data_IF_842940906856
#
_entry.id   IF_842940906856
#
_cell.length_a   1.000
_cell.length_b   1.000
_cell.length_c   1.000
_cell.angle_alpha   90.00
_cell.angle_beta   90.00
_cell.angle_gamma   90.00
#
_symmetry.space_group_name_H-M   'P 1'
#
loop_
_entity.id
_entity.type
_entity.pdbx_description
1 polymer ?
#
# COMPACT_ATOMS: atom_id res chain seq x y z
N UNK A 1 -24.31 -20.42 4.34
CA UNK A 1 -23.26 -20.28 3.71
C UNK A 1 -22.03 -20.40 4.86
N UNK A 2 -21.17 -21.07 5.43
CA UNK A 2 -20.24 -21.06 6.61
C UNK A 2 -19.02 -20.24 6.29
N UNK A 3 -19.20 -19.07 7.23
CA UNK A 3 -18.52 -18.17 7.06
C UNK A 3 -17.05 -18.49 7.46
N UNK A 4 -16.86 -19.51 8.33
CA UNK A 4 -15.66 -20.36 9.01
C UNK A 4 -14.83 -20.83 8.21
N UNK A 5 -15.78 -21.59 7.17
CA UNK A 5 -15.29 -22.30 6.11
C UNK A 5 -14.30 -21.73 5.18
N UNK A 6 -14.95 -20.18 4.47
CA UNK A 6 -14.86 -19.03 4.11
C UNK A 6 -13.46 -18.49 4.61
N UNK A 7 -13.59 -17.99 5.52
CA UNK A 7 -12.34 -17.59 6.65
C UNK A 7 -11.21 -18.23 6.72
N UNK A 8 -11.39 -20.06 6.59
CA UNK A 8 -10.06 -20.81 6.45
C UNK A 8 -9.27 -20.74 5.10
N UNK A 9 -10.67 -20.76 3.64
CA UNK A 9 -10.29 -21.37 2.37
C UNK A 9 -9.23 -19.52 1.94
N UNK A 10 -9.72 -18.78 2.61
CA UNK A 10 -9.01 -17.52 2.14
C UNK A 10 -7.54 -17.29 2.58
N UNK A 11 -7.71 -18.08 4.37
CA UNK A 11 -6.12 -18.18 4.70
C UNK A 11 -5.35 -18.98 3.94
N UNK A 12 -5.30 -19.99 3.62
CA UNK A 12 -4.77 -20.98 2.45
C UNK A 12 -4.49 -20.43 1.34
N UNK A 13 -5.06 -19.84 0.75
CA UNK A 13 -4.88 -18.88 -0.58
C UNK A 13 -4.14 -17.89 -0.01
N UNK A 14 -4.03 -16.82 0.80
CA UNK A 14 -3.36 -16.11 1.38
C UNK A 14 -2.13 -16.67 1.51
N UNK A 15 -1.66 -17.72 2.02
CA UNK A 15 -0.26 -18.60 2.45
C UNK A 15 0.31 -18.73 1.15
N UNK A 16 -0.37 -19.47 0.16
CA UNK A 16 -0.15 -20.33 -1.22
C UNK A 16 0.43 -18.94 -1.66
N UNK A 17 -0.68 -18.08 -1.52
CA UNK A 17 0.12 -16.71 -3.15
C UNK A 17 1.52 -16.61 -2.39
N UNK A 18 1.75 -16.30 -0.90
CA UNK A 18 2.95 -15.83 -0.69
C UNK A 18 4.23 -17.00 -0.41
N UNK A 19 4.14 -17.71 -0.40
CA UNK A 19 4.66 -18.92 -0.63
C UNK A 19 4.95 -18.88 -2.20
N UNK A 20 4.35 -19.01 -2.61
CA UNK A 20 4.40 -18.53 -4.73
C UNK A 20 5.27 -17.05 -4.87
N UNK A 21 4.79 -16.52 -4.23
CA UNK A 21 5.75 -14.98 -5.01
C UNK A 21 7.34 -15.08 -3.90
N UNK A 22 7.37 -15.79 -2.64
CA UNK A 22 8.31 -15.76 -1.73
C UNK A 22 9.70 -16.69 -2.37
N UNK A 23 9.13 -17.64 -3.26
CA UNK A 23 9.81 -18.68 -4.42
C UNK A 23 10.17 -18.13 -5.70
N UNK A 24 9.43 -17.37 -6.02
CA UNK A 24 9.39 -16.55 -7.94
C UNK A 24 10.74 -15.81 -7.61
N UNK A 25 11.96 -16.23 -8.57
CA UNK A 25 13.23 -15.31 -9.12
C UNK A 25 12.32 -14.09 -9.67
N UNK A 26 13.10 -13.00 -9.61
CA UNK A 26 12.51 -11.64 -9.62
C UNK A 26 13.68 -10.85 -9.37
N UNK A 27 14.99 -10.64 -10.00
CA UNK A 27 15.75 -9.89 -9.86
C UNK A 27 15.53 -8.44 -9.03
N UNK A 28 14.67 -8.49 -10.89
CA UNK A 28 14.25 -7.14 -10.74
C UNK A 28 13.44 -6.21 -10.06
N UNK A 29 12.33 -6.69 -9.38
CA UNK A 29 11.29 -6.88 -8.08
C UNK A 29 12.63 -7.03 -7.03
N UNK A 30 13.45 -7.45 -6.97
CA UNK A 30 14.47 -7.69 -5.90
C UNK A 30 15.24 -6.43 -5.94
N UNK A 31 15.22 -6.15 -6.64
CA UNK A 31 16.43 -4.61 -6.49
C UNK A 31 15.21 -3.36 -6.41
N UNK A 32 14.40 -3.16 -7.40
CA UNK A 32 13.15 -2.34 -7.00
C UNK A 32 12.68 -1.92 -6.03
N UNK A 33 11.98 -2.94 -5.22
CA UNK A 33 11.19 -3.24 -4.53
C UNK A 33 11.76 -2.54 -3.17
N UNK A 34 13.06 -2.63 -2.53
CA UNK A 34 13.55 -2.11 -0.85
C UNK A 34 13.42 -0.77 -1.39
N UNK A 35 13.63 -0.32 -2.51
CA UNK A 35 13.43 1.39 -2.96
C UNK A 35 12.49 1.59 -3.21
N UNK A 36 11.65 0.93 -3.71
CA UNK A 36 9.69 1.60 -4.04
C UNK A 36 9.46 1.90 -2.33
N UNK A 37 9.46 0.85 -1.80
CA UNK A 37 9.01 0.61 -0.06
C UNK A 37 9.81 2.09 0.83
N UNK A 38 10.80 2.46 0.31
CA UNK A 38 11.93 3.32 0.95
C UNK A 38 11.08 4.71 0.85
N UNK A 39 10.85 4.97 -0.43
CA UNK A 39 10.34 5.93 -0.56
C UNK A 39 9.02 6.14 -0.79
N UNK A 40 8.26 5.44 -0.34
CA UNK A 40 6.74 5.32 -0.22
C UNK A 40 6.52 5.19 1.93
N UNK A 41 7.65 5.18 2.62
CA UNK A 41 7.94 5.21 4.25
C UNK A 41 7.19 6.65 4.38
N UNK A 42 6.48 6.56 5.22
CA UNK A 42 5.53 7.75 6.01
C UNK A 42 5.10 8.75 4.69
N UNK A 43 4.87 7.30 3.80
CA UNK A 43 3.96 8.55 2.16
C UNK A 43 4.63 9.51 1.92
N UNK A 44 5.79 9.50 1.84
CA UNK A 44 6.99 10.55 1.09
C UNK A 44 7.00 10.53 -0.18
N UNK A 45 6.63 9.32 -1.04
CA UNK A 45 6.58 9.40 -2.18
C UNK A 45 5.01 10.34 -2.46
N UNK A 46 4.18 9.87 -1.98
CA UNK A 46 2.50 10.58 -2.40
C UNK A 46 2.54 11.75 -2.23
N UNK A 47 3.15 12.68 -0.82
CA UNK A 47 3.82 14.02 -1.04
C UNK A 47 4.48 14.46 -1.92
N UNK A 48 5.54 14.15 -2.44
CA UNK A 48 6.00 14.22 -3.57
C UNK A 48 5.56 14.76 -4.88
N UNK A 49 4.74 13.55 -5.14
CA UNK A 49 3.80 13.66 -6.27
C UNK A 49 2.63 14.76 -6.42
N UNK A 50 2.17 14.94 -4.99
CA UNK A 50 1.23 15.67 -4.81
C UNK A 50 2.11 17.44 -5.23
N UNK A 51 2.79 17.32 -4.59
CA UNK A 51 3.66 18.88 -4.80
C UNK A 51 3.88 19.36 -6.41
N UNK A 52 4.85 17.82 -7.06
CA UNK A 52 4.98 18.25 -7.98
C UNK A 52 3.61 18.49 -8.77
N UNK A 53 2.47 17.53 -8.86
CA UNK A 53 0.96 18.08 -9.38
C UNK A 53 0.82 19.46 -8.87
N UNK A 54 0.63 20.00 -7.88
CA UNK A 54 0.57 21.22 -6.94
C UNK A 54 1.74 22.70 -7.93
N UNK A 55 2.41 22.38 -8.30
CA UNK A 55 3.46 23.21 -8.63
C UNK A 55 3.45 23.31 -10.43
N UNK A 56 2.79 21.98 -10.85
CA UNK A 56 2.96 22.27 -12.48
C UNK A 56 1.23 21.55 -12.78
N UNK A 57 0.82 21.09 -12.54
CA UNK A 57 -0.23 20.78 -12.69
C UNK A 57 -1.84 21.57 -13.04
N UNK A 58 -2.70 21.59 -13.97
CA UNK A 58 -3.75 22.35 -14.28
C UNK A 58 -4.41 22.22 -13.01
N UNK A 59 -5.50 23.25 -13.16
CA UNK A 59 -6.06 23.38 -12.13
C UNK A 59 -7.33 22.53 -11.45
N UNK A 60 -7.43 21.61 -12.65
CA UNK A 60 -8.11 20.20 -12.07
C UNK A 60 -7.14 19.08 -11.11
N UNK A 61 -5.67 19.17 -11.57
CA UNK A 61 -4.74 18.23 -11.05
C UNK A 61 -4.35 18.88 -9.94
N UNK A 62 -4.07 20.15 -9.87
CA UNK A 62 -3.77 20.76 -8.69
C UNK A 62 -5.01 20.46 -7.24
N UNK A 63 -6.43 20.60 -7.64
CA UNK A 63 -7.65 20.30 -6.62
C UNK A 63 -7.39 19.13 -6.52
N UNK A 64 -7.07 18.01 -7.42
CA UNK A 64 -6.86 16.41 -6.98
C UNK A 64 -5.72 16.45 -6.53
N UNK A 65 -4.82 16.59 -6.13
CA UNK A 65 -3.71 16.77 -5.43
C UNK A 65 -4.00 17.23 -3.62
N UNK A 66 -4.35 18.20 -3.84
CA UNK A 66 -4.87 18.60 -2.40
C UNK A 66 -6.12 17.59 -2.46
N UNK A 67 -7.05 16.87 -2.59
CA UNK A 67 -7.95 16.15 -2.14
C UNK A 67 -7.30 14.72 -2.06
N UNK A 68 -6.23 14.14 -2.93
CA UNK A 68 -5.61 12.89 -2.89
C UNK A 68 -4.93 13.18 -1.01
N UNK A 69 -4.61 14.24 -1.17
CA UNK A 69 -3.26 14.10 -0.01
C UNK A 69 -4.49 14.46 1.88
N UNK A 70 -5.38 15.03 1.58
CA UNK A 70 -6.69 14.92 2.45
C UNK A 70 -6.98 13.87 2.62
N UNK A 71 -7.74 12.66 1.29
CA UNK A 71 -7.87 11.11 1.50
C UNK A 71 -6.53 10.10 1.80
N UNK A 72 -5.91 11.00 1.95
CA UNK A 72 -4.70 10.07 1.90
C UNK A 72 -4.48 10.04 3.91
N UNK A 73 -4.77 11.51 4.05
CA UNK A 73 -4.05 11.40 5.31
C UNK A 73 -5.48 10.98 6.69
N UNK A 74 -6.61 11.07 6.32
CA UNK A 74 -7.46 10.42 7.11
C UNK A 74 -7.68 8.98 6.74
N UNK A 75 -7.35 8.52 5.36
CA UNK A 75 -7.16 6.81 5.60
C UNK A 75 -5.91 6.38 6.50
N UNK A 76 -5.18 6.93 6.11
CA UNK A 76 -3.89 6.36 7.14
C UNK A 76 -3.95 7.00 8.99
N UNK A 77 -5.07 7.77 9.06
CA UNK A 77 -5.40 7.77 10.64
C UNK A 77 -6.47 6.74 11.11
N UNK A 78 -7.59 6.58 10.07
CA UNK A 78 -8.53 5.55 10.55
C UNK A 78 -7.61 4.24 10.41
N UNK A 79 -6.41 3.95 9.14
CA UNK A 79 -5.93 2.85 8.78
C UNK A 79 -4.98 2.56 10.28
N UNK A 80 -4.30 3.11 10.92
CA UNK A 80 -3.11 3.37 11.99
C UNK A 80 -3.62 2.98 13.40
N UNK A 81 -4.94 3.81 13.62
CA UNK A 81 -5.18 4.22 14.82
C UNK A 81 -6.73 2.97 15.13
N UNK A 82 -7.34 2.97 14.18
CA UNK A 82 -8.79 2.08 14.18
C UNK A 82 -8.65 1.19 13.68
N UNK A 83 -8.50 0.52 12.47
CA UNK A 83 -8.70 -0.20 11.80
C UNK A 83 -7.76 -1.47 12.05
N UNK A 84 -6.47 -1.21 12.70
CA UNK A 84 -5.36 -2.08 13.01
C UNK A 84 -5.49 -2.38 14.55
N UNK A 85 -6.37 -1.66 15.21
CA UNK A 85 -6.73 -2.68 16.71
C UNK A 85 -8.37 -3.58 16.28
N UNK A 86 -9.05 -3.40 15.64
CA UNK A 86 -9.91 -3.87 15.47
C UNK A 86 -9.22 -5.11 15.00
N UNK A 87 -8.53 -5.64 13.42
CA UNK A 87 -8.34 -6.22 13.29
C UNK A 87 -6.75 -6.82 13.24
N UNK A 88 -6.84 -7.89 14.31
CA UNK A 88 -5.34 -8.16 14.59
C UNK A 88 -5.56 -9.65 13.95
N UNK A 89 -4.25 -9.08 12.84
CA UNK A 89 -3.59 -10.46 12.23
C UNK A 89 -2.15 -10.60 12.44
N UNK A 90 -1.43 -11.61 12.74
CA UNK A 90 -0.02 -11.52 13.15
C UNK A 90 0.58 -11.47 11.16
N UNK A 91 2.11 -11.05 11.19
CA UNK A 91 2.49 -10.98 10.32
C UNK A 91 2.96 -12.77 9.92
N UNK A 92 2.94 -13.21 8.61
CA UNK A 92 3.63 -14.47 8.11
C UNK A 92 5.18 -14.64 8.48
N UNK A 93 5.28 -15.69 8.69
CA UNK A 93 6.75 -15.90 9.62
C UNK A 93 7.60 -15.77 7.94
N UNK A 94 8.49 -14.79 8.83
CA UNK A 94 9.90 -14.22 7.92
C UNK A 94 11.05 -15.69 7.66
N UNK A 95 10.95 -16.73 8.24
CA UNK A 95 12.02 -17.55 7.84
C UNK A 95 11.34 -18.05 6.71
N UNK A 96 10.44 -18.44 5.91
CA UNK A 96 10.04 -19.06 4.73
C UNK A 96 10.66 -18.08 3.52
N UNK A 97 10.58 -16.60 4.09
CA UNK A 97 11.59 -15.32 2.80
C UNK A 97 12.76 -15.72 2.58
N UNK A 98 13.04 -15.53 1.66
CA UNK A 98 15.07 -15.89 1.22
C UNK A 98 15.69 -14.48 1.60
N UNK A 99 16.87 -14.99 2.46
CA UNK A 99 17.65 -13.44 3.35
C UNK A 99 17.48 -12.39 2.89
N UNK A 100 17.56 -12.20 1.52
CA UNK A 100 17.97 -10.91 0.42
C UNK A 100 16.91 -9.92 -0.05
N UNK A 101 15.59 -11.10 0.48
CA UNK A 101 14.37 -10.22 -0.12
C UNK A 101 13.57 -9.98 1.66
N UNK A 102 14.69 -10.06 2.67
CA UNK A 102 13.81 -9.72 3.97
C UNK A 102 14.00 -8.54 4.28
N UNK A 103 12.98 -7.68 4.67
CA UNK A 103 13.38 -6.04 4.53
C UNK A 103 14.07 -6.03 6.27
N UNK A 104 15.28 -5.01 6.21
CA UNK A 104 15.86 -4.97 7.29
C UNK A 104 15.40 -4.10 8.29
N UNK A 105 14.28 -3.38 8.19
CA UNK A 105 13.17 -3.12 9.19
C UNK A 105 12.19 -3.90 9.03
N UNK A 106 12.18 -4.17 10.85
CA UNK A 106 10.78 -5.04 11.22
C UNK A 106 9.63 -4.05 11.46
N UNK A 107 8.50 -4.33 10.87
CA UNK A 107 7.24 -3.03 11.48
C UNK A 107 6.73 -4.00 12.70
N UNK A 108 6.59 -3.56 13.57
CA UNK A 108 6.17 -3.82 14.93
C UNK A 108 4.05 -4.06 14.76
N UNK A 109 3.80 -3.20 13.99
CA UNK A 109 2.11 -3.46 13.52
C UNK A 109 1.35 -4.62 12.76
N UNK A 110 0.20 -5.14 13.36
CA UNK A 110 -0.17 -5.77 12.49
C UNK A 110 -0.33 -5.97 11.10
N UNK A 111 -0.27 -7.02 10.33
CA UNK A 111 -0.19 -7.21 9.02
C UNK A 111 -0.98 -6.87 8.33
N UNK A 112 -2.37 -6.86 8.37
CA UNK A 112 -3.61 -5.94 8.26
C UNK A 112 -4.80 -5.03 9.02
N UNK A 113 -5.27 -4.02 8.69
CA UNK A 113 -4.84 -3.53 7.05
C UNK A 113 -3.64 -3.05 6.91
N UNK A 114 -2.88 -3.47 5.48
CA UNK A 114 -1.88 -2.47 4.80
C UNK A 114 -1.85 -0.99 5.04
N UNK A 115 -1.62 0.18 5.69
CA UNK A 115 -1.12 1.18 5.77
C UNK A 115 -0.83 2.13 4.51
N UNK A 116 0.37 0.73 3.82
CA UNK A 116 0.63 1.46 2.61
C UNK A 116 -0.38 1.34 1.70
N UNK A 117 -1.00 0.18 1.39
CA UNK A 117 -1.71 0.46 0.60
C UNK A 117 -2.92 0.99 0.57
N UNK A 118 -3.36 0.75 1.79
CA UNK A 118 -4.77 1.75 2.14
C UNK A 118 -4.42 3.42 1.54
N UNK A 119 -3.66 3.64 2.44
CA UNK A 119 -2.82 4.95 1.64
C UNK A 119 -2.78 5.50 -0.04
N UNK A 120 -2.15 4.76 -0.63
CA UNK A 120 -1.95 4.76 -1.76
C UNK A 120 -2.91 4.79 -2.68
N UNK A 121 -4.32 3.81 -2.72
CA UNK A 121 -5.54 3.98 -2.43
C UNK A 121 -6.53 5.05 -2.87
N UNK A 122 -6.23 5.08 -1.66
CA UNK A 122 -6.78 6.36 -0.99
C UNK A 122 -6.75 8.13 -1.83
N UNK A 123 -5.39 8.07 -2.23
CA UNK A 123 -4.34 9.37 -2.90
C UNK A 123 -4.53 8.99 -4.14
N UNK A 124 -4.63 7.88 -5.16
CA UNK A 124 -4.96 7.76 -6.29
C UNK A 124 -6.39 8.01 -6.62
N UNK A 125 -7.28 7.65 -5.80
CA UNK A 125 -8.75 7.81 -5.79
C UNK A 125 -9.20 9.26 -5.42
N UNK A 126 -8.72 9.78 -4.11
CA UNK A 126 -8.79 11.00 -4.05
C UNK A 126 -8.58 11.81 -5.63
N UNK A 127 -7.33 11.70 -5.90
CA UNK A 127 -6.90 12.15 -7.33
C UNK A 127 -8.00 12.10 -8.41
N UNK A 128 -8.25 10.99 -8.88
CA UNK A 128 -9.19 10.72 -9.75
C UNK A 128 -10.54 11.34 -9.98
N UNK A 129 -10.79 11.72 -8.37
CA UNK A 129 -12.37 12.19 -8.61
C UNK A 129 -12.32 13.98 -8.92
N UNK A 130 -11.02 13.81 -9.05
CA UNK A 130 -10.92 15.82 -9.94
C UNK A 130 -10.04 15.42 -11.20
N UNK A 131 -9.69 14.66 -11.05
CA UNK A 131 -8.59 14.54 -12.44
C UNK A 131 -8.61 12.81 -13.34
N UNK A 132 -9.18 12.18 -13.59
CA UNK A 132 -9.22 11.17 -14.10
C UNK A 132 -7.84 10.30 -14.60
N UNK A 133 -7.96 11.32 -15.68
CA UNK A 133 -6.09 11.06 -16.46
C UNK A 133 -5.14 11.25 -15.51
N UNK A 134 -5.37 12.26 -14.40
CA UNK A 134 -3.91 12.06 -13.62
C UNK A 134 -4.39 10.63 -12.77
N UNK A 135 -5.64 10.20 -12.23
CA UNK A 135 -5.57 9.70 -10.88
C UNK A 135 -5.30 7.84 -11.78
N UNK A 136 -5.98 7.39 -12.83
CA UNK A 136 -5.63 6.33 -13.46
C UNK A 136 -4.12 5.66 -13.41
N UNK A 137 -2.91 6.34 -13.41
CA UNK A 137 -1.42 6.37 -13.49
C UNK A 137 -1.34 6.21 -11.95
N UNK A 138 -1.57 7.04 -11.25
CA UNK A 138 -1.56 6.53 -9.77
C UNK A 138 -1.99 5.59 -8.89
N UNK A 139 -3.47 4.90 -9.83
CA UNK A 139 -4.11 3.65 -9.06
C UNK A 139 -3.53 2.37 -9.88
N UNK A 140 -2.87 2.55 -10.62
CA UNK A 140 -1.85 1.15 -11.43
C UNK A 140 -0.17 1.91 -10.40
N UNK A 141 0.05 2.73 -9.81
CA UNK A 141 1.18 2.48 -8.80
C UNK A 141 0.92 2.37 -7.43
N UNK A 142 -0.14 2.10 -7.06
CA UNK A 142 -0.71 1.87 -5.70
C UNK A 142 -0.88 0.29 -5.52
#
# INVERSE_FOLDING_TARGET
MDVRAIGKGLGSLDREVFEAVAESPSPLLDAAMPRLTRAADHSKLWFAIAAGMGAFGSQSVRRGAARGVVSLAVTSLVTNQLAKRIWVRPRPDRTLIPLVRRSKRVPTSNSLPSGHSASAAAFAVGVGLESAPAGLPLALLA
#
